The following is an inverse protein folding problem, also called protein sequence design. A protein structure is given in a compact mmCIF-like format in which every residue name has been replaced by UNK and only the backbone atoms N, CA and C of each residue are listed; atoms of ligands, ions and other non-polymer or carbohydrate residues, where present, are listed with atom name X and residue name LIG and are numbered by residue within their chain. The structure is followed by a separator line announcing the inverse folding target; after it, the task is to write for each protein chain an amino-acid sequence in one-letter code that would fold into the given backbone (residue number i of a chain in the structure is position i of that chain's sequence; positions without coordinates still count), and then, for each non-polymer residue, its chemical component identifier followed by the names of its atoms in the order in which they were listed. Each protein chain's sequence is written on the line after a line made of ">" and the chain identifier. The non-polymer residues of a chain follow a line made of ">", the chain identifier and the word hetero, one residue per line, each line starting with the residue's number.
data_IF_412468837692
#
_entry.id   IF_412468837692
#
_cell.length_a   1.000
_cell.length_b   1.000
_cell.length_c   1.000
_cell.angle_alpha   90.00
_cell.angle_beta   90.00
_cell.angle_gamma   90.00
#
_symmetry.space_group_name_H-M   'P 1'
#
loop_
_entity.id
_entity.type
_entity.pdbx_description
1 polymer ?
#
# COMPACT_ATOMS: atom_id res chain seq x y z
N UNK A 1 -0.71 9.99 23.45
CA UNK A 1 -0.06 8.94 23.18
C UNK A 1 0.59 7.99 21.95
N UNK A 2 0.27 8.28 20.86
CA UNK A 2 0.46 8.16 19.90
C UNK A 2 2.18 8.25 19.38
N UNK A 3 2.09 9.72 19.29
CA UNK A 3 3.67 9.90 19.41
C UNK A 3 4.80 9.34 20.01
N UNK A 4 4.20 9.31 21.19
CA UNK A 4 5.12 8.63 22.24
C UNK A 4 5.79 6.89 21.60
N UNK A 5 4.35 6.41 21.28
CA UNK A 5 4.56 4.96 21.09
C UNK A 5 5.15 5.15 19.54
N UNK A 6 5.30 5.83 18.83
CA UNK A 6 5.93 5.91 17.11
C UNK A 6 7.97 6.24 17.79
N UNK A 7 8.14 6.71 18.83
CA UNK A 7 9.05 7.26 19.80
C UNK A 7 9.83 6.40 20.29
N UNK A 8 8.97 5.49 20.91
CA UNK A 8 8.92 3.68 21.46
C UNK A 8 9.85 2.88 20.51
N UNK A 9 9.13 3.09 19.12
CA UNK A 9 8.99 1.71 18.14
C UNK A 9 10.47 2.71 17.12
N UNK A 10 10.79 3.54 17.31
CA UNK A 10 11.72 3.77 16.21
C UNK A 10 11.01 4.55 14.77
N UNK A 11 9.88 4.79 14.85
CA UNK A 11 8.95 5.25 13.95
C UNK A 11 9.01 6.22 13.45
N UNK A 12 9.49 7.21 12.61
CA UNK A 12 8.99 8.07 12.19
C UNK A 12 7.91 8.52 11.53
N UNK A 13 6.87 9.25 12.09
CA UNK A 13 5.92 10.00 11.46
C UNK A 13 6.09 11.04 10.66
N UNK A 14 5.92 9.99 9.28
CA UNK A 14 5.52 11.35 7.69
C UNK A 14 4.02 11.96 8.37
N UNK A 15 4.54 13.51 8.44
CA UNK A 15 3.58 14.58 9.08
C UNK A 15 3.53 15.16 7.62
N UNK A 16 2.73 15.71 6.64
CA UNK A 16 2.32 16.40 5.32
C UNK A 16 2.48 17.55 6.64
N UNK A 17 2.25 18.86 5.53
CA UNK A 17 2.40 20.37 5.70
C UNK A 17 0.65 19.83 6.19
N UNK A 18 0.03 21.02 7.32
CA UNK A 18 -0.79 21.70 8.06
C UNK A 18 -2.16 21.88 6.60
N UNK A 19 -2.95 21.22 6.35
CA UNK A 19 -4.04 21.50 5.16
C UNK A 19 -3.54 20.18 3.79
N UNK A 20 -2.86 19.62 3.51
CA UNK A 20 -1.91 18.79 2.73
C UNK A 20 -2.81 17.23 2.70
N UNK A 21 -3.49 16.93 2.16
CA UNK A 21 -4.05 15.78 2.17
C UNK A 21 -3.22 14.29 1.10
N UNK A 22 -2.35 15.34 0.52
CA UNK A 22 -1.23 14.05 -0.31
C UNK A 22 -1.08 12.71 0.78
N UNK A 23 -0.92 12.77 1.94
CA UNK A 23 -0.36 11.78 2.60
C UNK A 23 -1.55 10.76 2.91
N UNK A 24 -2.76 11.69 2.81
CA UNK A 24 -3.68 10.29 3.04
C UNK A 24 -4.14 9.57 1.45
N UNK A 25 -3.86 10.48 0.69
CA UNK A 25 -4.84 10.61 -0.64
C UNK A 25 -4.24 8.93 -1.25
N UNK A 26 -3.26 8.28 -0.81
CA UNK A 26 -2.90 6.41 -1.24
C UNK A 26 -3.86 5.83 -0.96
N UNK A 27 -4.45 6.28 0.71
CA UNK A 27 -5.11 5.22 1.45
C UNK A 27 -6.78 5.74 1.21
N UNK A 28 -7.07 7.06 0.66
CA UNK A 28 -8.62 7.31 0.83
C UNK A 28 -8.67 6.56 -0.91
N UNK A 29 -7.66 6.62 -2.05
CA UNK A 29 -8.01 6.02 -3.01
C UNK A 29 -8.14 4.55 -2.96
N UNK A 30 -7.32 3.98 -2.23
CA UNK A 30 -7.76 2.17 -1.68
C UNK A 30 -9.10 1.76 -1.32
N UNK A 31 -9.33 2.65 -0.09
CA UNK A 31 -10.87 2.41 0.53
C UNK A 31 -12.06 3.04 -0.55
N UNK A 32 -11.66 3.99 -1.32
CA UNK A 32 -12.81 3.72 -2.46
C UNK A 32 -13.24 2.59 -3.23
N UNK A 33 -12.14 2.22 -3.88
CA UNK A 33 -11.64 1.02 -4.46
C UNK A 33 -12.43 -0.47 -3.95
N UNK A 34 -12.17 0.13 -2.50
CA UNK A 34 -12.51 -1.35 -2.10
C UNK A 34 -14.05 -1.73 -1.76
N UNK A 35 -14.59 -0.58 -1.12
CA UNK A 35 -16.19 0.10 -0.78
C UNK A 35 -16.62 -0.38 -2.34
N UNK A 36 -16.27 0.30 -3.23
CA UNK A 36 -17.27 0.27 -5.05
C UNK A 36 -16.95 -1.49 -5.63
N UNK A 37 -15.93 -1.95 -5.31
CA UNK A 37 -15.46 -3.29 -5.88
C UNK A 37 -16.20 -4.59 -5.05
N UNK A 38 -15.99 -4.08 -3.61
CA UNK A 38 -16.28 -5.35 -3.19
C UNK A 38 -17.44 -5.06 -1.98
N UNK A 39 -17.17 -4.11 -1.24
CA UNK A 39 -18.12 -3.90 0.09
C UNK A 39 -19.46 -3.65 -0.17
N UNK A 40 -19.51 -2.56 -1.47
CA UNK A 40 -20.96 -2.29 -1.27
C UNK A 40 -21.97 -3.69 -2.54
N UNK A 41 -20.93 -4.52 -2.71
CA UNK A 41 -21.52 -5.79 -3.76
C UNK A 41 -21.55 -6.53 -2.84
N UNK A 42 -21.34 -6.87 -1.41
CA UNK A 42 -21.30 -7.88 -0.34
C UNK A 42 -22.32 -7.26 0.69
N UNK A 43 -22.94 -8.30 1.41
CA UNK A 43 -23.43 -8.84 2.34
C UNK A 43 -22.44 -9.42 3.35
N UNK A 44 -22.53 -9.07 4.90
CA UNK A 44 -21.61 -9.94 5.58
C UNK A 44 -23.10 -9.75 7.05
N UNK A 45 -22.70 -11.37 7.30
CA UNK A 45 -23.86 -11.78 8.68
C UNK A 45 -23.31 -11.44 10.08
N UNK A 46 -21.57 -10.98 10.00
CA UNK A 46 -20.81 -10.52 11.53
C UNK A 46 -19.52 -10.17 10.71
N UNK A 47 -19.21 -9.07 11.80
CA UNK A 47 -17.68 -8.36 11.56
C UNK A 47 -16.86 -9.71 11.45
N UNK A 48 -16.50 -10.49 11.95
CA UNK A 48 -15.66 -11.54 11.91
C UNK A 48 -15.61 -12.22 10.10
N UNK A 49 -16.98 -12.42 10.32
CA UNK A 49 -16.93 -12.19 8.19
C UNK A 49 -16.29 -11.46 7.58
N UNK A 50 -16.90 -9.90 7.90
CA UNK A 50 -16.61 -8.75 6.81
C UNK A 50 -15.05 -8.95 7.18
N UNK A 51 -14.41 -9.23 8.09
CA UNK A 51 -13.01 -8.96 8.21
C UNK A 51 -12.41 -10.27 7.10
N UNK A 52 -13.04 -11.59 7.21
CA UNK A 52 -11.92 -12.39 6.71
C UNK A 52 -11.95 -11.89 5.29
N UNK A 53 -13.43 -12.11 4.92
CA UNK A 53 -13.61 -12.02 3.60
C UNK A 53 -13.03 -10.56 2.61
N UNK A 54 -12.97 -9.19 3.64
CA UNK A 54 -12.17 -8.22 3.45
C UNK A 54 -10.84 -8.53 2.89
N UNK A 55 -9.78 -9.64 4.22
CA UNK A 55 -8.50 -9.31 3.95
C UNK A 55 -8.27 -10.58 2.98
N UNK A 56 -9.44 -11.46 2.68
CA UNK A 56 -8.96 -12.66 1.60
C UNK A 56 -9.22 -11.93 0.17
N UNK A 57 -10.00 -10.99 0.32
CA UNK A 57 -10.27 -10.22 -1.07
C UNK A 57 -8.92 -8.92 -1.24
N UNK A 58 -8.06 -8.48 -0.39
CA UNK A 58 -6.95 -7.95 -0.27
C UNK A 58 -5.88 -8.71 -0.53
N UNK A 59 -6.03 -9.98 0.21
CA UNK A 59 -4.64 -10.52 -0.61
C UNK A 59 -4.67 -11.07 -1.78
N UNK A 60 -5.59 -12.22 -1.95
CA UNK A 60 -5.93 -13.06 -3.75
C UNK A 60 -6.44 -11.84 -4.40
N UNK A 61 -6.95 -11.47 -4.73
CA UNK A 61 -7.66 -10.32 -5.67
C UNK A 61 -6.46 -9.19 -5.96
N UNK A 62 -7.07 -7.99 -4.72
CA UNK A 62 -6.37 -6.71 -4.52
C UNK A 62 -5.08 -6.59 -5.00
N UNK A 63 -3.95 -7.25 -4.40
CA UNK A 63 -2.68 -7.05 -4.38
C UNK A 63 -1.82 -8.24 -5.38
N UNK A 64 -2.59 -9.30 -5.98
CA UNK A 64 -2.12 -9.97 -6.18
C UNK A 64 -2.72 -10.03 -7.79
N UNK A 65 -3.75 -9.34 -8.32
CA UNK A 65 -4.42 -9.95 -9.56
C UNK A 65 -5.00 -8.62 -10.01
N UNK A 66 -5.50 -7.12 -9.23
CA UNK A 66 -6.40 -6.40 -9.80
C UNK A 66 -5.37 -5.17 -10.50
N UNK A 67 -5.77 -5.21 -12.05
CA UNK A 67 -4.82 -4.31 -12.90
C UNK A 67 -4.99 -3.07 -12.05
N UNK A 68 -3.74 -2.06 -11.82
CA UNK A 68 -4.06 -0.95 -11.98
C UNK A 68 -3.23 0.25 -12.62
N UNK A 69 -4.06 1.09 -12.99
CA UNK A 69 -3.87 2.37 -14.02
C UNK A 69 -2.43 2.70 -14.08
N UNK A 70 -2.41 3.45 -12.66
CA UNK A 70 -1.03 3.77 -12.23
C UNK A 70 0.10 3.00 -12.13
N UNK A 71 -0.06 1.62 -12.50
CA UNK A 71 0.87 0.81 -12.56
C UNK A 71 0.92 0.28 -14.01
N UNK A 72 0.64 0.71 -15.08
CA UNK A 72 0.11 0.62 -16.39
C UNK A 72 -0.14 -1.20 -16.43
N UNK A 73 -1.56 -1.21 -15.96
CA UNK A 73 -2.36 -2.15 -15.67
C UNK A 73 -1.94 -3.62 -15.02
N UNK A 74 -0.40 -3.79 -14.32
CA UNK A 74 -0.04 -4.33 -13.39
C UNK A 74 -0.65 -4.83 -12.10
N UNK A 75 -0.63 -5.94 -11.58
CA UNK A 75 -1.26 -5.71 -10.06
C UNK A 75 -0.35 -5.45 -8.82
N UNK A 76 -0.37 -4.57 -7.90
CA UNK A 76 0.23 -3.96 -7.23
C UNK A 76 1.45 -4.81 -6.80
N UNK A 77 0.95 -6.56 -6.33
CA UNK A 77 2.19 -6.87 -6.03
C UNK A 77 3.49 -7.05 -6.91
N UNK A 78 3.32 -7.01 -7.78
CA UNK A 78 3.85 -7.08 -9.23
C UNK A 78 4.88 -5.97 -9.87
N UNK A 79 3.93 -4.74 -9.48
CA UNK A 79 4.81 -3.39 -9.64
C UNK A 79 5.70 -2.76 -8.81
N UNK A 80 5.44 -3.73 -7.41
CA UNK A 80 6.32 -3.46 -6.44
C UNK A 80 7.29 -4.44 -6.29
N UNK A 81 7.35 -5.57 -7.14
CA UNK A 81 8.42 -6.30 -7.02
C UNK A 81 9.30 -5.63 -8.37
N UNK A 82 8.87 -5.15 -9.38
CA UNK A 82 9.61 -4.62 -10.07
C UNK A 82 10.64 -3.40 -9.42
N UNK A 83 9.67 -2.40 -9.06
CA UNK A 83 10.08 -1.40 -7.98
C UNK A 83 11.67 -1.54 -6.82
N UNK A 84 11.28 -2.89 -6.86
CA UNK A 84 12.23 -2.99 -5.29
C UNK A 84 13.46 -3.53 -5.96
N UNK A 85 13.51 -4.57 -7.24
CA UNK A 85 14.68 -5.06 -7.59
C UNK A 85 15.04 -3.78 -8.78
N UNK A 86 14.51 -2.89 -9.15
CA UNK A 86 14.92 -1.78 -9.84
C UNK A 86 16.02 -1.04 -8.58
N UNK A 87 15.19 -0.60 -7.48
CA UNK A 87 15.88 0.07 -6.57
C UNK A 87 17.22 -0.75 -6.43
N UNK A 88 17.30 -2.00 -5.98
CA UNK A 88 18.06 -2.85 -5.73
C UNK A 88 19.49 -2.55 -6.16
N UNK A 89 18.82 -2.89 -7.51
CA UNK A 89 20.02 -2.34 -9.11
C UNK A 89 20.51 -1.13 -9.15
N UNK A 90 19.80 0.12 -8.79
CA UNK A 90 20.20 1.29 -8.89
C UNK A 90 21.56 1.59 -7.75
N UNK A 91 21.30 0.99 -6.52
CA UNK A 91 21.61 0.98 -5.19
C UNK A 91 22.96 0.76 -5.39
N UNK A 92 22.95 -0.64 -5.94
CA UNK A 92 24.02 -1.52 -6.45
C UNK A 92 25.26 -0.51 -7.38
N UNK A 93 24.69 -0.02 -8.00
CA UNK A 93 25.81 0.96 -9.25
C UNK A 93 26.31 1.98 -8.56
N UNK A 94 25.23 3.01 -7.97
CA UNK A 94 25.83 3.75 -6.77
C UNK A 94 26.64 3.40 -5.83
N UNK A 95 27.07 2.24 -5.45
CA UNK A 95 27.84 1.60 -4.16
C UNK A 95 29.24 1.53 -4.85
N UNK A 96 29.21 0.84 -6.40
CA UNK A 96 30.43 0.66 -7.12
C UNK A 96 31.36 1.83 -7.72
N UNK A 97 30.22 3.11 -7.89
CA UNK A 97 30.85 4.17 -8.45
C UNK A 97 31.43 5.23 -7.28
N UNK A 98 30.99 4.61 -5.52
CA UNK A 98 31.57 5.55 -4.23
C UNK A 98 32.96 4.95 -4.33
N UNK A 99 32.91 3.36 -4.63
CA UNK A 99 33.75 2.62 -4.51
C UNK A 99 35.29 2.76 -5.64
N UNK A 100 34.76 3.30 -6.88
CA UNK A 100 36.02 3.75 -7.57
C UNK A 100 36.35 5.03 -7.94
#
# INVERSE_FOLDING_TARGET
>A
RFQAACRHWGVVQSMGRVGCALDNAAAESFNSTLKVEYVHRHRFRTRAEARLRIATWIADFYNARRRHSAADGLPPMVYEQQIMTARIAARARLQEARAA
#
